data_IF_032344287921
#
_entry.id   IF_032344287921
#
_cell.length_a   1.000
_cell.length_b   1.000
_cell.length_c   1.000
_cell.angle_alpha   90.00
_cell.angle_beta   90.00
_cell.angle_gamma   90.00
#
_symmetry.space_group_name_H-M   'P 1'
#
loop_
_entity.id
_entity.type
_entity.pdbx_description
1 polymer ?
#
# COMPACT_ATOMS: atom_id res chain seq x y z
N UNK A 1 -6.22 2.77 -4.28
CA UNK A 1 -5.93 4.13 -3.38
C UNK A 1 -7.05 4.20 -2.74
N UNK A 2 -6.76 4.08 -1.22
CA UNK A 2 -7.84 4.75 -0.10
C UNK A 2 -8.24 6.71 0.01
N UNK A 3 -8.55 7.14 -1.18
CA UNK A 3 -8.52 8.72 -1.56
C UNK A 3 -9.36 9.47 -0.84
N UNK A 4 -10.44 8.53 -0.58
CA UNK A 4 -11.77 8.70 0.43
C UNK A 4 -11.31 8.87 1.75
N UNK A 5 -10.15 8.55 2.38
CA UNK A 5 -9.70 8.92 3.66
C UNK A 5 -9.06 10.74 3.87
N UNK A 6 -8.51 10.91 2.74
CA UNK A 6 -7.77 12.23 2.63
C UNK A 6 -9.43 12.91 2.47
N UNK A 7 -9.74 12.75 1.53
CA UNK A 7 -11.39 13.25 1.28
C UNK A 7 -11.99 14.05 2.48
N UNK A 8 -12.36 12.42 3.13
CA UNK A 8 -12.91 13.01 4.53
C UNK A 8 -12.15 13.67 4.86
N UNK A 9 -10.82 13.81 5.40
CA UNK A 9 -10.22 14.64 6.11
C UNK A 9 -10.43 16.46 5.65
N UNK A 10 -10.24 16.22 4.60
CA UNK A 10 -9.86 17.78 3.82
C UNK A 10 -11.41 18.19 4.06
N UNK A 11 -12.55 17.53 3.96
CA UNK A 11 -14.12 18.06 4.28
C UNK A 11 -14.16 18.67 5.54
N UNK A 12 -13.66 17.76 6.93
CA UNK A 12 -13.54 18.05 8.06
C UNK A 12 -12.76 19.45 8.29
N UNK A 13 -11.63 19.56 7.71
CA UNK A 13 -10.70 20.43 8.13
C UNK A 13 -11.43 22.33 7.54
N UNK A 14 -12.24 21.58 6.50
CA UNK A 14 -12.80 23.13 5.55
C UNK A 14 -14.31 23.25 6.27
N UNK A 15 -14.67 22.51 7.25
CA UNK A 15 -16.02 22.96 8.44
C UNK A 15 -15.56 23.35 9.28
N UNK A 16 -14.52 23.27 10.22
CA UNK A 16 -13.81 23.62 11.34
C UNK A 16 -13.21 25.06 11.41
N UNK A 17 -12.64 24.88 9.66
CA UNK A 17 -12.44 26.34 9.24
C UNK A 17 -13.43 27.55 8.95
N UNK A 18 -14.41 26.64 8.78
CA UNK A 18 -15.98 27.12 8.46
C UNK A 18 -16.29 28.00 7.00
N UNK A 19 -14.95 27.17 5.99
CA UNK A 19 -15.33 27.64 4.55
C UNK A 19 -16.56 26.68 4.36
N UNK A 20 -16.91 25.90 5.06
CA UNK A 20 -18.50 25.32 4.60
C UNK A 20 -19.05 25.17 6.23
N UNK A 21 -20.34 25.37 5.91
CA UNK A 21 -20.91 25.59 7.34
C UNK A 21 -21.99 24.58 7.31
N UNK A 22 -21.58 23.28 7.13
CA UNK A 22 -22.17 22.06 7.72
C UNK A 22 -21.37 20.80 7.12
N UNK A 23 -20.69 19.94 8.14
CA UNK A 23 -20.18 18.75 8.07
C UNK A 23 -20.67 17.73 6.90
N UNK A 24 -20.72 17.61 5.71
CA UNK A 24 -21.01 16.70 5.29
C UNK A 24 -20.97 15.52 5.18
N UNK A 25 -19.94 15.19 5.69
CA UNK A 25 -19.65 13.26 6.31
C UNK A 25 -20.25 12.82 8.04
N UNK A 26 -21.19 13.76 8.00
CA UNK A 26 -22.26 13.30 9.16
C UNK A 26 -23.33 12.82 8.73
N UNK A 27 -24.21 12.95 7.32
CA UNK A 27 -24.88 12.01 6.92
C UNK A 27 -24.40 11.37 5.69
N UNK A 28 -23.12 11.12 4.94
CA UNK A 28 -23.05 10.59 4.65
C UNK A 28 -21.62 9.93 4.58
N UNK A 29 -21.26 8.68 3.93
CA UNK A 29 -19.89 7.76 4.33
C UNK A 29 -19.59 7.91 2.71
N UNK A 30 -18.18 8.32 2.83
CA UNK A 30 -17.14 8.50 2.00
C UNK A 30 -17.02 7.08 1.47
N UNK A 31 -17.35 6.35 0.20
CA UNK A 31 -16.68 5.26 0.34
C UNK A 31 -15.79 5.36 -0.53
N UNK A 32 -14.44 4.22 -0.52
CA UNK A 32 -13.95 4.33 -1.71
C UNK A 32 -14.01 3.44 -3.01
N UNK A 33 -13.21 3.62 -4.07
CA UNK A 33 -13.30 2.46 -4.86
C UNK A 33 -14.12 1.47 -4.88
N UNK A 34 -15.34 0.47 -5.81
CA UNK A 34 -15.77 -0.67 -5.48
C UNK A 34 -14.34 -1.49 -5.37
N UNK A 35 -14.45 -2.94 -4.65
CA UNK A 35 -13.49 -3.46 -4.39
C UNK A 35 -13.24 -4.51 -6.16
N UNK A 36 -11.94 -4.39 -6.71
CA UNK A 36 -11.31 -4.95 -7.69
C UNK A 36 -10.93 -5.91 -7.88
N UNK A 37 -11.23 -7.35 -8.72
CA UNK A 37 -10.28 -8.43 -8.63
C UNK A 37 -8.68 -8.36 -8.12
N UNK A 38 -8.25 -8.98 -6.92
CA UNK A 38 -7.11 -8.70 -6.15
C UNK A 38 -6.18 -9.69 -7.46
N UNK A 39 -5.47 -8.25 -7.48
CA UNK A 39 -3.91 -9.40 -8.05
C UNK A 39 -3.19 -10.38 -7.25
N UNK A 40 -2.40 -11.19 -7.57
CA UNK A 40 -1.36 -11.97 -7.05
C UNK A 40 -0.40 -10.90 -6.39
N UNK A 41 -0.41 -10.86 -4.72
CA UNK A 41 1.15 -10.06 -4.50
C UNK A 41 1.62 -10.52 -4.27
N UNK A 42 1.93 -11.63 -3.68
CA UNK A 42 2.79 -12.53 -3.11
C UNK A 42 3.30 -13.46 -4.46
N UNK A 43 4.96 -14.45 -4.30
CA UNK A 43 5.29 -15.07 -4.92
C UNK A 43 4.75 -16.73 -3.92
N UNK A 44 4.37 -17.45 -4.65
CA UNK A 44 4.52 -18.62 -4.31
C UNK A 44 5.87 -19.71 -4.02
N UNK A 45 6.02 -20.74 -2.98
CA UNK A 45 7.09 -21.14 -2.84
C UNK A 45 7.96 -21.32 -3.90
N UNK A 46 7.69 -21.63 -5.61
CA UNK A 46 8.16 -22.21 -6.18
C UNK A 46 8.63 -20.83 -7.31
N UNK A 47 7.87 -19.72 -7.13
CA UNK A 47 8.26 -18.92 -7.70
C UNK A 47 9.47 -17.71 -6.94
N UNK A 48 9.30 -18.12 -5.40
CA UNK A 48 10.21 -17.90 -4.54
C UNK A 48 11.79 -18.61 -4.89
N UNK A 49 11.20 -19.50 -4.81
CA UNK A 49 12.92 -20.83 -5.10
C UNK A 49 13.39 -20.16 -6.61
N UNK A 50 12.80 -20.01 -7.57
CA UNK A 50 13.06 -19.35 -8.94
C UNK A 50 13.85 -17.79 -8.87
N UNK A 51 13.18 -17.40 -8.03
CA UNK A 51 13.79 -15.61 -7.63
C UNK A 51 15.29 -15.57 -7.36
N UNK A 52 15.21 -16.45 -6.20
CA UNK A 52 16.51 -16.67 -5.35
C UNK A 52 17.69 -17.18 -6.32
N UNK A 53 17.23 -18.02 -7.17
CA UNK A 53 18.23 -18.77 -8.11
C UNK A 53 19.40 -17.62 -9.07
N UNK A 54 18.44 -16.72 -9.08
CA UNK A 54 18.87 -15.28 -10.20
C UNK A 54 19.34 -14.43 -9.81
N UNK A 55 19.83 -14.00 -8.35
CA UNK A 55 20.04 -13.26 -7.52
C UNK A 55 22.16 -13.05 -7.91
N UNK A 56 22.38 -11.52 -8.24
CA UNK A 56 23.39 -11.51 -8.04
C UNK A 56 23.63 -11.60 -7.10
N UNK A 57 24.63 -12.32 -6.21
CA UNK A 57 25.02 -12.12 -5.09
C UNK A 57 26.67 -12.14 -4.46
N UNK A 58 27.17 -10.64 -6.02
CA UNK A 58 28.30 -10.48 -6.14
C UNK A 58 29.16 -10.14 -4.22
N UNK A 59 30.27 -9.97 -4.20
CA UNK A 59 31.27 -9.32 -2.95
C UNK A 59 30.73 -8.55 -2.51
N UNK A 60 30.41 -7.49 -3.26
CA UNK A 60 29.49 -5.83 -2.58
C UNK A 60 28.02 -6.11 -2.95
N UNK A 61 27.85 -5.55 -2.07
CA UNK A 61 26.07 -5.25 -1.36
C UNK A 61 25.48 -4.61 -2.27
N UNK A 62 24.40 -5.47 -2.52
CA UNK A 62 23.83 -4.54 -3.72
C UNK A 62 21.96 -4.99 -3.43
N UNK A 63 21.13 -5.13 -4.44
CA UNK A 63 19.46 -4.99 -3.89
C UNK A 63 19.37 -6.57 -4.04
N UNK A 64 19.78 -7.59 -4.51
CA UNK A 64 19.83 -8.82 -4.10
C UNK A 64 20.13 -9.44 -3.13
N UNK A 65 21.62 -9.08 -2.23
CA UNK A 65 21.33 -9.21 -0.78
C UNK A 65 20.67 -9.03 0.07
N UNK A 66 19.61 -7.79 -0.46
CA UNK A 66 18.55 -6.93 0.36
C UNK A 66 17.30 -8.09 -0.11
N UNK A 67 16.96 -8.49 -1.07
CA UNK A 67 15.59 -9.56 -1.48
C UNK A 67 15.93 -10.85 -0.90
N UNK A 68 17.57 -11.23 -0.57
CA UNK A 68 17.74 -12.56 -0.06
C UNK A 68 17.47 -12.25 1.46
N UNK A 69 17.95 -11.21 2.14
CA UNK A 69 17.18 -10.94 3.30
C UNK A 69 15.98 -11.01 3.97
N UNK A 70 15.12 -10.04 2.87
CA UNK A 70 13.48 -10.17 3.75
C UNK A 70 13.21 -11.51 3.35
N UNK A 71 13.70 -12.33 2.25
CA UNK A 71 13.42 -13.23 2.00
C UNK A 71 13.13 -14.55 2.59
N UNK A 72 14.21 -14.81 3.76
CA UNK A 72 14.88 -15.46 4.35
C UNK A 72 14.45 -15.26 6.06
N UNK A 73 13.88 -13.79 6.06
CA UNK A 73 13.65 -13.11 7.62
C UNK A 73 12.72 -12.43 7.81
N UNK A 74 11.93 -12.20 6.89
CA UNK A 74 10.81 -11.79 7.15
C UNK A 74 10.57 -10.27 7.81
N UNK A 75 11.93 -9.28 7.31
CA UNK A 75 12.38 -7.60 7.49
C UNK A 75 11.51 -7.40 6.62
#
# INVERSE_FOLDING_TARGET
>A
MDFHHQLKAMLLDAYDEGYIQRDPTRKIVVKGKEPSEKKAKYLNEFELKLLLRHLDLSAFPNFDWMILLIAKTGL
#
